data_IF_400407894380
#
_entry.id   IF_400407894380
#
_cell.length_a   1.000
_cell.length_b   1.000
_cell.length_c   1.000
_cell.angle_alpha   90.00
_cell.angle_beta   90.00
_cell.angle_gamma   90.00
#
_symmetry.space_group_name_H-M   'P 1'
#
loop_
_entity.id
_entity.type
_entity.pdbx_description
1 polymer ?
#
# COMPACT_ATOMS: atom_id res chain seq x y z
N UNK A 1 -25.77 24.65 -28.33
CA UNK A 1 -24.59 23.73 -28.09
C UNK A 1 -24.21 23.59 -26.99
N UNK A 2 -24.25 22.73 -25.79
CA UNK A 2 -23.62 22.95 -24.53
C UNK A 2 -22.51 21.64 -24.40
N UNK A 3 -21.57 22.25 -24.75
CA UNK A 3 -20.34 21.28 -24.53
C UNK A 3 -20.52 20.76 -23.39
N UNK A 4 -20.91 19.74 -22.80
CA UNK A 4 -19.98 19.18 -21.24
C UNK A 4 -19.29 18.67 -21.50
N UNK A 5 -18.00 19.11 -20.61
CA UNK A 5 -16.85 19.16 -20.81
C UNK A 5 -17.29 17.70 -20.12
N UNK A 6 -16.43 17.11 -20.50
CA UNK A 6 -15.87 15.50 -19.90
C UNK A 6 -15.14 15.50 -19.01
N UNK A 7 -16.31 14.55 -17.94
CA UNK A 7 -15.97 15.38 -16.41
C UNK A 7 -14.63 14.09 -16.33
N UNK A 8 -13.38 14.51 -15.92
CA UNK A 8 -12.17 13.96 -15.58
C UNK A 8 -12.02 13.14 -14.80
N UNK A 9 -12.28 11.94 -14.95
CA UNK A 9 -12.35 11.13 -13.26
C UNK A 9 -12.05 9.49 -13.44
N UNK A 10 -11.47 9.05 -12.83
CA UNK A 10 -11.35 7.69 -13.38
C UNK A 10 -12.91 7.12 -12.55
N UNK A 11 -13.10 6.19 -13.47
CA UNK A 11 -14.14 4.74 -12.70
C UNK A 11 -14.34 4.12 -11.40
N UNK A 12 -15.17 4.83 -10.56
CA UNK A 12 -15.15 4.21 -9.26
C UNK A 12 -16.71 3.23 -9.14
N UNK A 13 -16.27 2.39 -8.02
CA UNK A 13 -17.82 1.69 -7.53
C UNK A 13 -18.14 2.12 -6.30
N UNK A 14 -19.44 2.74 -6.10
CA UNK A 14 -19.85 3.01 -4.76
C UNK A 14 -19.82 1.95 -3.64
N UNK A 15 -20.23 0.45 -4.15
CA UNK A 15 -19.70 -0.20 -3.18
C UNK A 15 -18.37 -0.79 -2.80
N UNK A 16 -17.28 -0.21 -3.68
CA UNK A 16 -15.90 -0.69 -3.32
C UNK A 16 -15.46 0.39 -1.90
N UNK A 17 -15.25 -0.34 -0.63
CA UNK A 17 -14.21 0.16 0.02
C UNK A 17 -12.90 0.52 -0.12
N UNK A 18 -12.24 0.03 -1.27
CA UNK A 18 -11.28 0.39 -2.08
C UNK A 18 -10.11 0.45 -0.68
N UNK A 19 -9.78 -1.05 -0.08
CA UNK A 19 -8.56 -0.79 0.87
C UNK A 19 -7.46 -0.41 0.18
N UNK A 20 -6.57 0.05 0.80
CA UNK A 20 -5.05 -0.03 0.53
C UNK A 20 -4.00 0.12 1.60
N UNK A 21 -3.25 -0.10 1.55
CA UNK A 21 -1.52 -0.38 2.65
C UNK A 21 -0.17 0.05 1.67
N UNK A 22 0.49 -0.24 2.39
CA UNK A 22 1.97 0.17 1.45
C UNK A 22 2.98 -1.33 2.18
N UNK A 23 4.07 -1.82 1.56
CA UNK A 23 4.74 -2.58 1.60
C UNK A 23 6.28 -1.89 1.19
N UNK A 24 7.32 -2.47 1.60
CA UNK A 24 8.84 -1.99 1.75
C UNK A 24 9.36 -2.86 0.36
N UNK A 25 9.48 -2.44 -0.91
CA UNK A 25 10.37 -2.94 -1.66
C UNK A 25 11.84 -2.80 -1.66
N UNK A 26 12.56 -3.63 -2.73
CA UNK A 26 13.59 -4.00 -2.44
C UNK A 26 14.42 -3.41 -3.71
N UNK A 27 13.71 -3.03 -4.72
CA UNK A 27 14.34 -2.71 -6.07
C UNK A 27 13.77 -1.03 -6.44
N UNK A 28 14.45 -0.02 -6.44
CA UNK A 28 13.71 1.41 -7.31
C UNK A 28 12.96 0.68 -8.48
N UNK A 29 11.61 1.87 -8.65
CA UNK A 29 10.80 1.64 -10.08
C UNK A 29 11.94 1.83 -11.36
N UNK A 30 11.49 0.64 -12.21
CA UNK A 30 12.08 0.56 -13.37
C UNK A 30 11.83 1.70 -14.12
N UNK A 31 12.74 2.27 -14.57
CA UNK A 31 12.14 3.90 -15.15
C UNK A 31 12.19 3.69 -16.81
N UNK A 32 13.11 2.47 -17.39
CA UNK A 32 13.26 1.99 -18.49
C UNK A 32 11.77 1.71 -19.69
N UNK A 33 10.64 1.56 -18.96
CA UNK A 33 9.05 1.73 -19.62
C UNK A 33 8.78 2.78 -19.78
N UNK A 34 9.09 3.86 -19.26
CA UNK A 34 8.60 5.10 -19.34
C UNK A 34 8.69 5.77 -20.26
N UNK A 35 8.28 6.28 -21.37
CA UNK A 35 8.86 7.34 -22.93
C UNK A 35 9.25 8.81 -22.60
N UNK A 36 8.06 8.65 -21.85
CA UNK A 36 7.79 10.27 -21.22
C UNK A 36 8.79 10.82 -20.38
N UNK A 37 9.70 12.01 -20.56
CA UNK A 37 10.86 12.55 -20.12
C UNK A 37 10.36 13.31 -18.60
N UNK A 38 9.28 13.77 -18.98
CA UNK A 38 8.54 14.99 -17.10
C UNK A 38 7.75 13.09 -15.77
N UNK A 39 7.34 11.86 -16.76
CA UNK A 39 7.21 10.76 -15.94
C UNK A 39 8.40 10.43 -15.28
N UNK A 40 9.69 10.47 -16.59
CA UNK A 40 11.11 9.95 -15.75
C UNK A 40 11.90 11.13 -14.88
N UNK A 41 10.99 12.16 -14.83
CA UNK A 41 11.69 13.09 -13.87
C UNK A 41 10.82 12.79 -12.61
N UNK A 42 9.34 12.84 -12.88
CA UNK A 42 8.90 12.71 -11.44
C UNK A 42 9.52 10.76 -10.41
N UNK A 43 9.17 9.93 -11.50
CA UNK A 43 9.89 8.90 -10.64
C UNK A 43 11.27 8.87 -10.04
N UNK A 44 11.92 9.33 -10.94
CA UNK A 44 13.18 9.64 -10.49
C UNK A 44 13.45 10.51 -8.93
N UNK A 45 12.59 11.30 -8.78
CA UNK A 45 11.89 12.38 -7.46
C UNK A 45 11.67 11.10 -6.72
N UNK A 46 11.02 10.01 -6.60
CA UNK A 46 11.17 9.07 -5.46
C UNK A 46 11.45 7.64 -5.32
N UNK A 47 12.55 7.41 -6.57
CA UNK A 47 13.44 6.55 -6.77
C UNK A 47 13.81 5.94 -5.47
N UNK A 48 14.53 6.47 -4.24
CA UNK A 48 14.79 5.75 -3.23
C UNK A 48 14.02 5.75 -2.13
N UNK A 49 12.55 6.17 -2.08
CA UNK A 49 11.72 5.73 -0.89
C UNK A 49 11.03 4.34 -1.24
N UNK A 50 11.66 3.17 -0.47
CA UNK A 50 11.28 2.37 -0.52
C UNK A 50 9.37 1.80 -0.32
N UNK A 51 8.98 2.11 -0.15
CA UNK A 51 7.46 2.10 0.60
C UNK A 51 6.28 2.56 -0.70
N UNK A 52 6.07 1.51 -1.21
CA UNK A 52 4.82 1.51 -2.36
C UNK A 52 3.65 1.14 -1.79
N UNK A 53 3.21 2.07 -2.52
CA UNK A 53 1.08 1.48 -2.00
C UNK A 53 1.11 0.39 -2.76
N UNK A 54 0.27 -0.29 -2.21
CA UNK A 54 -0.70 -1.60 -2.87
C UNK A 54 -2.41 -1.92 -2.08
N UNK A 55 -3.35 -1.85 -3.25
CA UNK A 55 -2.93 -1.51 -4.41
C UNK A 55 -2.63 -0.16 -4.68
N UNK A 56 -2.41 0.53 -5.67
CA UNK A 56 -2.27 2.01 -5.91
C UNK A 56 -3.56 2.43 -6.17
N UNK A 57 -4.14 2.85 -5.63
CA UNK A 57 -5.26 3.80 -5.13
C UNK A 57 -5.17 4.90 -5.91
N UNK A 58 -5.01 5.32 -7.40
CA UNK A 58 -5.13 6.61 -7.83
C UNK A 58 -5.94 7.27 -8.02
N UNK A 59 -6.72 6.20 -8.23
CA UNK A 59 -8.49 6.69 -9.16
C UNK A 59 -8.83 7.29 -7.46
N UNK A 60 -9.14 6.70 -6.81
CA UNK A 60 -9.42 7.20 -4.91
C UNK A 60 -9.03 8.68 -4.88
N UNK A 61 -7.57 8.74 -4.60
CA UNK A 61 -7.02 9.98 -5.03
C UNK A 61 -7.17 11.29 -5.71
N UNK A 62 -7.26 10.78 -7.22
CA UNK A 62 -7.73 11.88 -8.05
C UNK A 62 -9.02 11.73 -8.16
N UNK A 63 -10.08 11.51 -7.83
CA UNK A 63 -11.59 11.86 -7.66
C UNK A 63 -11.41 12.39 -6.27
N UNK A 64 -10.66 12.54 -5.32
CA UNK A 64 -11.19 13.52 -3.89
C UNK A 64 -12.38 12.24 -3.18
N UNK A 65 -12.06 11.19 -3.53
CA UNK A 65 -13.48 9.99 -3.04
C UNK A 65 -12.69 9.07 -1.82
N UNK A 66 -12.97 8.83 -1.01
CA UNK A 66 -12.58 7.81 0.15
C UNK A 66 -11.73 6.87 -0.53
N UNK A 67 -11.01 6.19 0.29
CA UNK A 67 -10.40 5.32 0.44
C UNK A 67 -10.53 4.50 1.64
N UNK A 68 -10.10 3.19 2.15
CA UNK A 68 -9.78 2.44 3.55
C UNK A 68 -8.53 2.05 3.59
N UNK A 69 -7.80 2.72 4.46
CA UNK A 69 -6.39 2.40 5.06
C UNK A 69 -6.40 0.99 6.14
N UNK A 70 -5.55 0.31 5.52
CA UNK A 70 -5.51 -1.20 6.06
C UNK A 70 -4.58 -0.98 7.39
N UNK A 71 -5.09 -1.02 8.77
CA UNK A 71 -3.97 -0.54 10.02
C UNK A 71 -3.54 -1.93 10.97
N UNK A 72 -2.63 -2.48 10.78
CA UNK A 72 -1.94 -3.90 11.43
C UNK A 72 -2.65 -3.04 13.41
N UNK A 73 -2.81 -4.19 13.58
CA UNK A 73 -3.63 -4.23 15.14
C UNK A 73 -2.16 -4.11 16.03
N UNK A 74 -1.45 -4.46 15.92
CA UNK A 74 -0.58 -4.48 16.73
C UNK A 74 0.53 -3.39 16.63
N UNK A 75 1.51 -2.55 17.12
CA UNK A 75 2.91 -2.41 16.98
C UNK A 75 3.55 -3.18 16.30
N UNK A 76 4.40 -2.67 15.12
CA UNK A 76 5.45 -3.49 14.32
C UNK A 76 6.71 -3.68 14.65
N UNK A 77 7.05 -4.26 15.85
CA UNK A 77 8.15 -4.75 16.25
C UNK A 77 9.13 -5.70 15.80
N UNK A 78 10.55 -6.33 16.22
CA UNK A 78 10.84 -7.52 15.82
C UNK A 78 11.89 -7.29 16.49
N UNK A 79 12.75 -8.20 17.65
CA UNK A 79 14.12 -8.46 18.28
C UNK A 79 15.12 -8.67 17.21
N UNK A 80 16.03 -8.28 16.77
CA UNK A 80 16.96 -8.14 15.71
C UNK A 80 18.32 -9.06 16.75
N UNK A 81 18.48 -8.45 17.87
CA UNK A 81 19.39 -9.26 18.80
C UNK A 81 18.71 -8.76 20.24
N UNK A 82 19.76 -9.58 21.31
CA UNK A 82 19.36 -9.53 22.53
C UNK A 82 18.83 -8.24 23.32
N UNK A 83 19.44 -6.83 22.40
CA UNK A 83 19.44 -5.95 23.46
C UNK A 83 18.90 -4.76 22.13
N UNK A 84 18.42 -5.18 21.01
CA UNK A 84 18.21 -4.74 20.32
C UNK A 84 16.71 -4.77 19.39
N UNK A 85 15.93 -3.78 19.55
CA UNK A 85 14.34 -3.98 18.87
C UNK A 85 14.16 -2.79 17.81
N UNK A 86 13.64 -3.48 16.86
CA UNK A 86 13.50 -2.55 15.30
C UNK A 86 11.72 -2.29 15.31
N UNK A 87 11.28 -1.20 15.35
CA UNK A 87 10.06 -0.65 15.60
C UNK A 87 10.20 0.22 13.91
N UNK A 88 8.75 -0.43 13.49
CA UNK A 88 8.28 0.55 12.37
C UNK A 88 7.69 2.01 13.00
N UNK A 89 8.03 3.01 12.66
CA UNK A 89 7.14 4.20 13.24
C UNK A 89 5.98 5.16 12.17
N UNK A 90 4.71 4.34 12.42
CA UNK A 90 3.50 4.32 11.27
C UNK A 90 3.67 5.68 10.87
N UNK A 91 3.48 6.79 11.96
CA UNK A 91 3.32 8.23 10.73
C UNK A 91 4.37 8.53 9.53
N UNK A 92 5.37 8.56 9.87
CA UNK A 92 6.50 8.59 8.60
C UNK A 92 6.38 7.76 7.48
N UNK A 93 5.93 6.26 8.53
CA UNK A 93 5.84 5.19 7.03
C UNK A 93 4.50 5.43 6.00
N UNK A 94 3.20 5.94 6.56
CA UNK A 94 2.40 6.24 6.11
C UNK A 94 3.08 7.81 5.20
N UNK A 95 3.33 8.23 5.66
CA UNK A 95 3.78 10.00 5.14
C UNK A 95 4.23 9.49 3.74
N UNK A 96 5.38 8.98 4.07
CA UNK A 96 6.00 8.12 2.66
C UNK A 96 5.36 7.50 1.73
N UNK A 97 4.81 6.68 2.10
CA UNK A 97 3.69 5.73 1.26
C UNK A 97 3.08 6.86 0.71
N UNK A 98 2.32 7.50 1.13
CA UNK A 98 1.24 8.03 0.50
C UNK A 98 1.79 9.62 -0.37
N UNK A 99 3.17 9.55 -0.22
CA UNK A 99 4.05 10.78 -0.67
C UNK A 99 4.23 9.97 -2.49
N UNK A 100 4.80 8.57 -1.96
CA UNK A 100 4.49 8.01 -3.35
C UNK A 100 3.42 7.90 -4.23
N UNK A 101 2.38 7.62 -3.65
CA UNK A 101 0.91 7.21 -4.24
C UNK A 101 0.40 8.49 -5.33
N UNK A 102 1.06 9.82 -4.41
CA UNK A 102 0.52 11.01 -4.96
C UNK A 102 1.25 10.91 -6.65
N UNK A 103 2.69 10.94 -6.23
CA UNK A 103 3.22 10.90 -7.66
C UNK A 103 2.53 10.15 -8.73
N UNK A 104 2.69 8.58 -8.06
CA UNK A 104 1.31 7.28 -9.28
C UNK A 104 0.57 8.25 -9.48
N UNK A 105 -0.24 8.67 -8.88
CA UNK A 105 -1.45 9.72 -9.38
C UNK A 105 -1.16 10.67 -10.19
N UNK A 106 -0.46 11.53 -9.87
CA UNK A 106 0.23 12.26 -11.03
C UNK A 106 0.33 11.96 -12.12
N UNK A 107 1.02 11.32 -12.73
CA UNK A 107 1.24 10.23 -13.55
C UNK A 107 0.03 9.82 -14.47
N UNK A 108 -0.69 8.80 -13.55
CA UNK A 108 -1.86 8.24 -14.45
C UNK A 108 -2.64 9.48 -14.42
N UNK A 109 -2.99 10.26 -14.06
CA UNK A 109 -4.31 11.49 -14.20
C UNK A 109 -3.42 12.29 -15.68
N UNK A 110 -2.42 12.37 -15.63
CA UNK A 110 -1.79 13.13 -16.74
C UNK A 110 -1.40 12.29 -17.81
N UNK A 111 -1.32 10.95 -18.06
CA UNK A 111 -1.64 9.62 -19.00
C UNK A 111 -2.60 9.84 -19.31
N UNK A 112 -3.52 9.96 -18.58
CA UNK A 112 -5.40 9.10 -18.84
C UNK A 112 -6.11 10.74 -19.51
N UNK A 113 -5.97 11.61 -19.04
CA UNK A 113 -6.74 13.09 -18.71
C UNK A 113 -6.34 14.09 -19.23
N UNK A 114 -4.85 14.11 -19.52
CA UNK A 114 -3.42 15.49 -19.42
C UNK A 114 -3.48 16.83 -18.65
N UNK A 115 -4.27 16.39 -17.12
CA UNK A 115 -4.41 17.64 -15.81
C UNK A 115 -3.81 16.71 -14.53
N UNK A 116 -3.53 17.43 -14.24
CA UNK A 116 -2.24 17.05 -12.78
C UNK A 116 -3.30 17.38 -11.60
N UNK A 117 -3.20 16.19 -10.94
CA UNK A 117 -3.63 16.53 -9.15
C UNK A 117 -3.46 17.70 -8.75
N UNK A 118 -4.54 17.82 -7.90
CA UNK A 118 -4.72 19.63 -7.58
C UNK A 118 -4.46 18.91 -5.92
N UNK A 119 -4.08 20.19 -5.14
CA UNK A 119 -4.27 19.89 -3.49
C UNK A 119 -5.42 19.69 -2.95
N UNK A 120 -6.53 20.47 -3.28
CA UNK A 120 -7.78 20.29 -2.96
C UNK A 120 -8.13 18.84 -2.98
N UNK A 121 -8.10 18.30 -4.21
CA UNK A 121 -8.16 16.51 -4.59
C UNK A 121 -7.73 15.77 -3.23
N UNK A 122 -6.45 15.98 -3.47
CA UNK A 122 -5.62 15.46 -2.67
C UNK A 122 -5.75 15.28 -0.86
N UNK A 123 -6.59 16.54 -0.77
CA UNK A 123 -6.42 16.76 1.06
C UNK A 123 -7.91 16.25 1.10
N UNK A 124 -9.19 16.86 0.33
CA UNK A 124 -10.29 15.86 0.17
C UNK A 124 -10.05 14.14 0.28
N UNK A 125 -9.52 13.41 -0.39
CA UNK A 125 -9.56 12.15 -0.06
C UNK A 125 -9.06 11.75 1.19
N UNK A 126 -7.42 12.41 1.38
CA UNK A 126 -7.24 11.97 2.81
C UNK A 126 -7.71 12.50 3.80
N UNK A 127 -8.56 13.32 4.15
CA UNK A 127 -9.54 13.67 5.30
C UNK A 127 -10.86 13.03 5.18
N UNK A 128 -11.01 12.14 4.46
CA UNK A 128 -12.22 11.51 4.30
C UNK A 128 -12.23 10.02 4.35
N UNK A 129 -10.82 9.46 4.24
CA UNK A 129 -10.00 8.44 4.23
C UNK A 129 -9.53 8.12 5.75
N UNK A 130 -8.72 8.76 6.25
CA UNK A 130 -7.86 8.90 7.43
C UNK A 130 -8.80 8.26 8.76
N UNK A 131 -10.04 9.07 9.17
CA UNK A 131 -11.26 8.17 9.60
C UNK A 131 -11.57 7.05 9.82
N UNK A 132 -11.50 6.13 8.53
CA UNK A 132 -12.14 5.37 8.10
C UNK A 132 -11.59 4.05 8.97
N UNK A 133 -12.50 3.11 9.20
CA UNK A 133 -11.74 1.87 9.78
C UNK A 133 -12.52 1.00 9.40
N UNK A 134 -11.88 -0.83 9.21
CA UNK A 134 -13.02 -1.54 8.56
C UNK A 134 -11.79 -2.46 9.51
N UNK A 135 -12.46 -3.89 10.43
CA UNK A 135 -11.73 -5.38 10.80
C UNK A 135 -11.34 -5.98 9.67
N UNK A 136 -10.51 -5.97 8.97
CA UNK A 136 -9.62 -6.58 8.16
C UNK A 136 -8.54 -7.83 8.19
N UNK A 137 -9.16 -8.62 9.69
CA UNK A 137 -8.69 -9.07 10.13
C UNK A 137 -7.15 -10.02 10.25
N UNK A 138 -7.33 -11.37 8.99
CA UNK A 138 -6.49 -11.84 8.21
C UNK A 138 -5.34 -10.55 7.50
N UNK A 139 -6.19 -9.96 6.87
CA UNK A 139 -5.33 -8.65 6.03
C UNK A 139 -4.11 -7.94 7.05
N UNK A 140 -5.02 -7.20 8.18
CA UNK A 140 -4.29 -6.68 9.00
C UNK A 140 -2.86 -7.07 9.36
N UNK A 141 -2.94 -8.80 10.12
CA UNK A 141 -2.00 -9.64 10.63
C UNK A 141 -1.09 -10.10 9.21
N UNK A 142 -1.48 -10.55 7.79
CA UNK A 142 -0.80 -10.79 6.89
C UNK A 142 0.26 -9.56 6.55
N UNK A 143 -0.56 -8.52 7.10
CA UNK A 143 0.90 -7.30 6.73
C UNK A 143 1.33 -6.78 7.41
N UNK A 144 1.29 -7.32 8.80
CA UNK A 144 2.20 -7.28 10.18
C UNK A 144 3.63 -8.11 9.63
N UNK A 145 2.90 -9.13 9.08
CA UNK A 145 3.77 -10.10 8.76
C UNK A 145 5.09 -9.95 7.45
N UNK A 146 4.52 -9.31 6.90
CA UNK A 146 4.97 -8.86 5.58
C UNK A 146 6.41 -7.49 6.12
N UNK A 147 5.59 -6.64 6.66
CA UNK A 147 6.37 -5.50 7.57
C UNK A 147 7.49 -5.89 8.49
N UNK A 148 7.08 -7.02 9.58
CA UNK A 148 8.16 -7.65 10.20
C UNK A 148 8.87 -8.53 9.48
N UNK A 149 8.64 -8.94 8.59
CA UNK A 149 9.78 -9.93 7.60
C UNK A 149 10.81 -8.79 6.67
N UNK A 150 10.16 -7.69 6.55
CA UNK A 150 11.51 -6.93 6.16
C UNK A 150 12.43 -6.71 7.60
N UNK A 151 12.38 -5.87 8.57
CA UNK A 151 12.71 -5.69 9.56
C UNK A 151 14.16 -7.09 9.77
N UNK A 152 13.22 -8.41 9.80
CA UNK A 152 13.92 -9.55 9.94
C UNK A 152 15.28 -9.66 9.50
N UNK A 153 14.59 -9.54 7.86
CA UNK A 153 16.30 -9.63 6.98
C UNK A 153 16.83 -8.82 6.36
N UNK A 154 16.25 -7.62 6.28
CA UNK A 154 16.73 -6.46 5.63
C UNK A 154 17.21 -5.54 6.74
N UNK A 155 16.81 -5.08 7.25
CA UNK A 155 17.07 -4.20 8.75
C UNK A 155 18.61 -4.93 9.27
N UNK A 156 17.73 -6.32 9.80
CA UNK A 156 18.75 -7.36 10.08
C UNK A 156 20.26 -7.07 9.59
N UNK A 157 20.45 -7.29 8.72
CA UNK A 157 21.38 -7.54 7.07
C UNK A 157 22.61 -6.20 7.10
N UNK A 158 21.69 -5.46 7.30
CA UNK A 158 22.52 -3.64 7.05
C UNK A 158 23.14 -3.77 8.57
N UNK A 159 22.33 -3.59 9.63
CA UNK A 159 22.75 -3.63 10.96
C UNK A 159 24.29 -4.34 11.46
N UNK A 160 24.34 -6.22 10.54
CA UNK A 160 25.20 -6.70 10.86
C UNK A 160 26.39 -6.29 9.34
N UNK A 161 26.19 -5.62 8.69
CA UNK A 161 27.22 -6.03 7.72
C UNK A 161 27.23 -6.98 6.85
N UNK A 162 25.94 -8.06 7.14
CA UNK A 162 25.76 -9.01 6.25
C UNK A 162 25.09 -8.99 5.04
N UNK A 163 25.31 -9.42 3.78
CA UNK A 163 25.22 -10.00 2.43
C UNK A 163 23.39 -9.61 2.26
N UNK A 164 23.28 -8.40 1.61
CA UNK A 164 22.09 -7.79 1.32
C UNK A 164 21.44 -8.29 0.69
N UNK A 165 21.72 -8.82 -0.87
CA UNK A 165 21.60 -9.47 -1.66
C UNK A 165 20.47 -10.92 -0.86
N UNK A 166 21.33 -11.68 -0.03
CA UNK A 166 20.63 -12.85 -0.04
C UNK A 166 19.84 -12.48 1.06
N UNK A 167 19.38 -11.12 1.77
CA UNK A 167 18.80 -10.78 2.41
C UNK A 167 17.50 -10.67 1.99
N UNK A 168 17.60 -9.49 0.70
CA UNK A 168 16.59 -9.23 -0.21
C UNK A 168 15.75 -10.90 -1.05
N UNK A 169 16.74 -11.75 -0.93
CA UNK A 169 15.78 -12.97 -1.59
C UNK A 169 14.78 -13.76 -0.43
N UNK A 170 15.96 -13.82 0.89
CA UNK A 170 15.21 -13.98 1.58
C UNK A 170 13.79 -13.33 1.89
N UNK A 171 13.59 -11.99 2.08
CA UNK A 171 12.88 -11.52 2.33
C UNK A 171 11.91 -11.55 1.12
N UNK A 172 12.42 -11.53 0.04
CA UNK A 172 10.97 -12.12 -1.32
C UNK A 172 10.45 -12.94 -1.14
N UNK A 173 11.57 -14.52 -0.96
CA UNK A 173 11.00 -15.74 -0.21
C UNK A 173 9.41 -15.75 0.90
N UNK A 174 10.00 -15.27 2.08
CA UNK A 174 8.77 -15.21 2.83
C UNK A 174 7.49 -14.56 2.31
N UNK A 175 7.51 -13.13 1.93
CA UNK A 175 6.47 -12.68 1.65
C UNK A 175 5.75 -13.35 0.11
N UNK A 176 6.31 -14.00 -0.37
CA UNK A 176 5.82 -14.78 -1.56
C UNK A 176 4.79 -16.17 -0.72
N UNK A 177 5.64 -16.64 0.31
CA UNK A 177 5.01 -17.86 0.86
C UNK A 177 3.89 -17.07 1.36
N UNK A 178 3.69 -16.12 2.32
CA UNK A 178 2.44 -15.45 2.68
C UNK A 178 1.65 -15.58 1.36
N UNK A 179 1.53 -15.16 0.40
CA UNK A 179 0.68 -15.06 -0.28
C UNK A 179 0.37 -15.88 -1.00
N UNK A 180 1.21 -17.33 -1.76
CA UNK A 180 1.01 -18.56 -2.25
C UNK A 180 0.50 -19.22 -0.98
N UNK A 181 0.49 -19.05 0.56
CA UNK A 181 -0.28 -19.88 1.40
C UNK A 181 -1.72 -19.16 1.14
N UNK A 182 -1.75 -18.34 1.15
CA UNK A 182 -3.28 -17.81 1.09
C UNK A 182 -3.87 -17.92 -0.22
N UNK A 183 -3.32 -17.34 -1.17
CA UNK A 183 -3.91 -18.02 -2.95
C UNK A 183 -4.31 -19.52 -2.85
N UNK A 184 -3.35 -20.65 -2.36
CA UNK A 184 -3.90 -21.67 -2.31
C UNK A 184 -4.61 -21.99 -1.35
N UNK A 185 -5.10 -21.68 -0.37
CA UNK A 185 -6.65 -22.32 0.94
C UNK A 185 -7.21 -21.49 -0.21
N UNK A 186 -7.01 -19.97 -0.41
CA UNK A 186 -8.46 -19.85 -1.22
C UNK A 186 -9.58 -19.47 -0.35
N UNK A 187 -9.00 -18.96 0.56
CA UNK A 187 -9.83 -18.76 1.64
C UNK A 187 -9.16 -17.50 2.69
N UNK A 188 -9.79 -16.21 3.39
CA UNK A 188 -9.40 -15.23 4.10
C UNK A 188 -10.34 -15.03 5.04
N UNK A 189 -9.86 -14.93 6.01
CA UNK A 189 -10.40 -14.72 7.48
C UNK A 189 -11.34 -13.38 7.27
N UNK A 190 -12.59 -13.19 7.85
CA UNK A 190 -13.06 -11.60 8.01
C UNK A 190 -13.75 -11.46 9.20
N UNK A 191 -14.14 -9.89 9.62
CA UNK A 191 -14.66 -10.00 10.47
C UNK A 191 -16.27 -8.96 10.07
N UNK A 192 -17.42 -9.48 10.46
CA UNK A 192 -18.71 -8.74 10.02
C UNK A 192 -19.20 -9.04 10.63
N UNK A 193 -20.22 -8.21 10.97
CA UNK A 193 -21.62 -7.74 11.71
C UNK A 193 -20.64 -8.87 13.66
N UNK A 194 -19.42 -8.60 13.97
CA UNK A 194 -19.08 -8.78 15.09
C UNK A 194 -18.42 -10.66 15.17
N UNK A 195 -18.52 -11.09 14.26
CA UNK A 195 -18.59 -12.20 13.52
C UNK A 195 -17.57 -12.64 12.98
N UNK A 196 -16.46 -13.73 13.38
CA UNK A 196 -15.46 -14.37 12.15
C UNK A 196 -16.23 -15.13 11.03
N UNK A 197 -15.96 -14.74 9.98
CA UNK A 197 -16.54 -15.45 8.50
C UNK A 197 -15.17 -15.86 8.00
N UNK A 198 -14.93 -16.73 7.68
CA UNK A 198 -13.86 -17.34 6.25
C UNK A 198 -15.01 -17.57 5.39
N UNK A 199 -13.97 -16.45 4.44
CA UNK A 199 -14.47 -16.29 3.10
C UNK A 199 -13.98 -16.83 2.18
N UNK A 200 -13.80 -17.39 0.45
CA UNK A 200 -12.95 -17.76 -0.84
C UNK A 200 -12.29 -16.18 -1.22
N UNK A 201 -11.70 -16.19 -1.63
CA UNK A 201 -10.34 -15.31 -2.57
C UNK A 201 -10.99 -14.75 -3.63
N UNK A 202 -11.60 -16.57 -4.28
CA UNK A 202 -11.74 -16.46 -5.63
C UNK A 202 -13.15 -17.69 -5.58
N UNK A 203 -13.74 -17.58 -7.09
CA UNK A 203 -14.46 -19.29 -7.43
C UNK A 203 -13.86 -19.83 -8.75
N UNK A 204 -13.45 -21.03 -8.84
CA UNK A 204 -13.28 -21.81 -10.00
C UNK A 204 -14.24 -21.54 -11.38
N UNK A 205 -14.25 -21.76 -12.35
CA UNK A 205 -15.77 -21.70 -13.32
C UNK A 205 -15.04 -22.55 -14.62
N UNK A 206 -15.56 -22.98 -14.93
CA UNK A 206 -15.19 -24.29 -16.01
C UNK A 206 -15.78 -23.55 -17.48
N UNK A 207 -15.43 -22.71 -18.00
CA UNK A 207 -15.81 -21.71 -19.11
C UNK A 207 -15.85 -22.93 -21.06
N UNK A 208 -16.78 -23.52 -21.01
CA UNK A 208 -16.90 -24.09 -22.02
C UNK A 208 -17.32 -23.39 -23.62
N UNK A 209 -15.93 -23.34 -24.67
CA UNK A 209 -16.21 -22.30 -26.08
C UNK A 209 -15.91 -23.09 -27.07
N UNK A 210 -16.07 -22.49 -28.25
CA UNK A 210 -15.36 -22.87 -29.39
C UNK A 210 -14.15 -22.62 -30.09
N UNK A 211 -13.21 -23.11 -29.98
CA UNK A 211 -11.81 -22.36 -30.82
C UNK A 211 -11.77 -23.58 -31.82
N UNK A 212 -11.24 -22.61 -33.46
CA UNK A 212 -11.19 -23.59 -34.23
C UNK A 212 -12.07 -24.73 -34.40
N UNK A 213 -13.88 -24.69 -34.38
CA UNK A 213 -14.20 -25.34 -34.46
C UNK A 213 -14.01 -26.78 -33.57
N UNK A 214 -13.52 -26.58 -32.69
CA UNK A 214 -13.04 -27.77 -31.25
C UNK A 214 -14.07 -27.23 -29.90
N UNK A 215 -14.47 -27.76 -29.67
CA UNK A 215 -14.98 -27.46 -28.10
C UNK A 215 -14.11 -27.64 -27.28
N UNK A 216 -13.51 -26.56 -26.77
CA UNK A 216 -12.63 -26.53 -25.62
C UNK A 216 -13.13 -26.24 -24.20
N UNK A 217 -12.77 -26.46 -23.10
CA UNK A 217 -12.95 -26.30 -21.84
C UNK A 217 -11.97 -26.06 -20.81
N UNK A 218 -12.11 -24.58 -20.44
CA UNK A 218 -10.63 -23.76 -19.67
C UNK A 218 -11.62 -23.21 -18.32
N UNK A 219 -10.50 -23.93 -17.40
CA UNK A 219 -11.03 -23.30 -15.76
C UNK A 219 -10.35 -22.17 -15.62
N UNK A 220 -11.06 -21.19 -15.48
CA UNK A 220 -11.01 -19.70 -15.45
C UNK A 220 -11.29 -19.43 -13.46
N UNK A 221 -10.50 -18.78 -13.15
CA UNK A 221 -10.41 -18.33 -11.81
C UNK A 221 -11.03 -16.61 -11.44
N UNK A 222 -12.25 -16.58 -10.87
CA UNK A 222 -12.87 -15.27 -10.92
C UNK A 222 -12.69 -14.45 -9.35
N UNK A 223 -11.98 -13.15 -9.30
CA UNK A 223 -11.70 -13.14 -8.05
C UNK A 223 -13.56 -12.46 -7.25
N UNK A 224 -13.14 -12.71 -5.90
CA UNK A 224 -14.51 -13.11 -5.06
C UNK A 224 -14.67 -11.59 -4.71
N UNK A 225 -16.27 -11.16 -4.41
CA UNK A 225 -16.32 -9.41 -3.70
C UNK A 225 -16.79 -9.91 -2.47
N UNK A 226 -15.84 -9.40 -0.98
CA UNK A 226 -16.05 -9.60 0.26
C UNK A 226 -16.58 -8.74 0.71
N UNK A 227 -17.74 -8.64 1.17
CA UNK A 227 -18.30 -7.86 2.44
C UNK A 227 -17.92 -7.20 3.64
N UNK A 228 -17.99 -6.05 4.01
CA UNK A 228 -17.15 -5.62 5.05
C UNK A 228 -18.12 -4.32 5.70
N UNK A 229 -17.65 -4.75 7.37
CA UNK A 229 -18.14 -3.28 8.62
C UNK A 229 -17.52 -2.52 8.31
N UNK A 230 -17.66 -0.90 7.47
CA UNK A 230 -16.75 0.42 7.25
C UNK A 230 -17.30 1.67 8.56
N UNK A 231 -16.65 1.53 9.67
CA UNK A 231 -17.11 2.40 10.49
C UNK A 231 -16.27 3.61 10.28
N UNK A 232 -16.67 4.91 10.26
CA UNK A 232 -16.39 6.24 10.25
C UNK A 232 -16.47 6.90 11.49
N UNK A 233 -14.73 7.20 11.82
CA UNK A 233 -15.27 7.20 13.46
C UNK A 233 -14.08 8.56 13.56
N UNK A 234 -14.71 9.77 12.12
CA UNK A 234 -14.18 11.09 12.50
C UNK A 234 -14.75 12.07 13.51
N UNK A 235 -15.91 11.59 14.24
CA UNK A 235 -16.71 12.34 15.62
C UNK A 235 -15.83 11.63 16.87
N UNK A 236 -15.62 10.02 17.35
CA UNK A 236 -15.47 9.62 18.33
C UNK A 236 -13.77 9.46 18.41
N UNK A 237 -13.21 9.59 17.39
CA UNK A 237 -11.70 9.39 17.34
C UNK A 237 -11.29 7.79 17.37
N UNK A 238 -9.82 7.27 17.67
CA UNK A 238 -9.59 6.52 17.18
C UNK A 238 -9.36 6.04 19.34
N UNK A 239 -9.89 5.09 20.05
CA UNK A 239 -9.88 5.58 21.33
C UNK A 239 -9.46 4.14 21.70
N UNK A 240 -9.20 3.93 22.92
CA UNK A 240 -8.42 2.25 22.98
C UNK A 240 -9.62 1.48 23.52
N UNK A 241 -11.04 1.47 23.64
CA UNK A 241 -12.19 0.38 23.53
C UNK A 241 -12.63 0.80 22.56
N UNK A 242 -12.67 0.30 21.81
CA UNK A 242 -12.80 0.03 20.09
C UNK A 242 -14.28 -1.09 20.54
N UNK A 243 -14.52 -1.91 20.95
CA UNK A 243 -15.70 -3.12 21.11
C UNK A 243 -16.64 -1.81 21.70
N UNK A 244 -17.00 -0.98 22.41
CA UNK A 244 -18.15 0.14 22.78
C UNK A 244 -18.29 1.04 21.90
N UNK A 245 -17.13 1.34 21.30
CA UNK A 245 -17.26 2.30 19.86
C UNK A 245 -18.46 2.00 18.89
N UNK A 246 -17.51 0.27 18.50
CA UNK A 246 -18.36 -0.41 17.24
C UNK A 246 -19.98 -0.57 17.70
N UNK A 247 -20.53 -0.28 19.20
CA UNK A 247 -21.82 -0.34 19.29
C UNK A 247 -22.90 0.79 19.09
N UNK A 248 -22.15 2.08 19.03
CA UNK A 248 -22.33 3.36 18.93
C UNK A 248 -22.47 3.74 17.41
N UNK A 249 -21.17 2.90 16.92
CA UNK A 249 -21.29 3.95 15.65
C UNK A 249 -21.51 3.01 14.59
N UNK A 250 -23.03 3.01 13.79
CA UNK A 250 -23.66 2.78 12.59
C UNK A 250 -22.39 2.51 11.57
N UNK A 251 -21.98 1.10 11.59
CA UNK A 251 -21.22 0.58 10.26
C UNK A 251 -21.77 0.52 8.96
N UNK A 252 -21.15 1.06 7.93
CA UNK A 252 -21.82 0.81 6.65
C UNK A 252 -21.05 -0.20 6.24
N UNK A 253 -21.99 -0.97 5.16
CA UNK A 253 -21.23 -1.73 4.06
C UNK A 253 -21.31 -2.03 3.02
N UNK A 254 -19.68 -2.36 2.74
CA UNK A 254 -19.02 -2.01 1.99
C UNK A 254 -18.17 -3.12 1.36
N UNK A 255 -18.07 -3.27 0.05
CA UNK A 255 -17.16 -4.35 -0.86
C UNK A 255 -15.20 -4.17 -0.98
N UNK A 256 -15.28 -5.19 -1.26
CA UNK A 256 -13.41 -5.40 -1.92
C UNK A 256 -13.39 -7.03 -1.99
N UNK A 257 -12.05 -6.24 -2.76
CA UNK A 257 -11.42 -8.09 -3.74
C UNK A 257 -10.37 -7.97 -2.73
N UNK A 258 -10.30 -9.35 -1.83
CA UNK A 258 -8.65 -9.65 -1.44
C UNK A 258 -7.84 -10.05 -2.14
N UNK A 259 -7.97 -10.81 -3.41
CA UNK A 259 -7.35 -11.78 -3.65
C UNK A 259 -5.81 -10.50 -4.63
N UNK A 260 -6.38 -9.31 -4.81
CA UNK A 260 -6.15 -8.16 -5.78
C UNK A 260 -4.81 -7.95 -4.82
N UNK A 261 -4.35 -8.00 -3.29
CA UNK A 261 -3.53 -7.40 -2.76
C UNK A 261 -2.16 -8.86 -2.36
N UNK A 262 -2.71 -9.73 -2.67
CA UNK A 262 -2.04 -11.54 -2.65
C UNK A 262 -1.51 -11.54 -4.35
N UNK A 263 -2.12 -11.26 -5.14
CA UNK A 263 -1.78 -11.46 -6.47
C UNK A 263 -0.59 -10.29 -6.86
N UNK A 264 -1.27 -9.24 -6.68
CA UNK A 264 -0.08 -7.55 -6.74
C UNK A 264 0.70 -7.96 -6.01
N UNK A 265 0.99 -8.46 -4.82
CA UNK A 265 2.31 -8.30 -4.18
C UNK A 265 2.98 -9.38 -4.21
N UNK A 266 2.11 -10.80 -4.41
CA UNK A 266 3.33 -11.98 -5.20
C UNK A 266 3.92 -11.52 -6.35
N UNK A 267 3.04 -10.96 -7.65
CA UNK A 267 3.94 -10.89 -8.26
C UNK A 267 5.16 -9.73 -8.87
N UNK A 268 5.09 -9.13 -7.92
CA UNK A 268 6.72 -8.02 -7.00
C UNK A 268 7.42 -8.75 -6.40
N UNK A 269 7.27 -9.54 -5.19
CA UNK A 269 8.10 -10.48 -5.07
C UNK A 269 8.61 -11.72 -5.79
N UNK A 270 8.02 -12.32 -6.95
CA UNK A 270 8.47 -13.28 -7.92
C UNK A 270 9.31 -12.23 -8.78
N UNK A 271 9.05 -11.12 -9.44
CA UNK A 271 9.37 -10.15 -10.30
C UNK A 271 10.98 -10.00 -9.63
N UNK A 272 10.90 -9.48 -8.64
CA UNK A 272 12.41 -9.25 -7.56
C UNK A 272 13.46 -9.89 -7.37
N UNK A 273 12.84 -11.79 -7.44
CA UNK A 273 13.58 -12.75 -6.60
C UNK A 273 13.95 -12.92 -8.09
N UNK A 274 13.22 -12.96 -10.03
CA UNK A 274 14.06 -12.82 -10.75
C UNK A 274 15.33 -11.65 -11.31
N UNK A 275 15.17 -10.58 -10.70
CA UNK A 275 15.87 -9.69 -10.80
C UNK A 275 17.29 -10.32 -10.21
N UNK A 276 17.28 -11.15 -9.06
CA UNK A 276 18.43 -11.27 -7.92
C UNK A 276 19.16 -12.29 -8.81
N UNK A 277 18.07 -13.44 -8.83
CA UNK A 277 18.39 -14.37 -9.70
C UNK A 277 19.54 -13.96 -11.28
N UNK A 278 19.13 -13.04 -11.78
CA UNK A 278 19.40 -12.78 -13.17
C UNK A 278 20.81 -11.11 -12.96
N UNK A 279 20.97 -11.44 -11.40
CA UNK A 279 22.35 -10.73 -10.95
C UNK A 279 22.23 -9.21 -10.57
N UNK A 280 21.38 -8.53 -10.76
CA UNK A 280 20.79 -7.08 -10.72
C UNK A 280 21.23 -7.03 -8.87
N UNK A 281 22.05 -5.78 -8.69
CA UNK A 281 22.51 -5.72 -7.74
C UNK A 281 22.34 -4.23 -7.07
N UNK A 282 21.76 -3.39 -7.54
CA UNK A 282 20.53 -1.92 -7.38
C UNK A 282 20.06 -1.70 -6.23
N UNK A 283 20.33 -2.58 -5.30
CA UNK A 283 18.99 -2.82 -4.04
C UNK A 283 19.03 -1.34 -3.38
N UNK A 284 17.59 -1.16 -3.15
CA UNK A 284 17.35 -0.03 -1.73
C UNK A 284 17.66 -0.60 -0.79
N UNK A 285 18.48 0.61 -0.41
CA UNK A 285 19.22 0.06 0.92
C UNK A 285 18.38 0.80 2.36
N UNK A 286 18.19 0.13 3.33
CA UNK A 286 17.24 0.04 3.99
C UNK A 286 17.97 1.56 5.09
N UNK A 287 18.79 2.06 4.48
CA UNK A 287 19.01 3.66 5.09
C UNK A 287 17.77 4.65 5.33
N UNK A 288 17.64 4.68 4.08
CA UNK A 288 16.36 5.72 3.88
C UNK A 288 15.39 5.29 4.92
N UNK A 289 15.38 4.35 5.25
CA UNK A 289 13.99 3.94 6.37
C UNK A 289 14.33 4.55 7.57
N UNK A 290 15.95 4.34 7.91
CA UNK A 290 16.64 4.49 8.64
C UNK A 290 16.64 5.87 9.68
N UNK A 291 17.46 6.52 8.45
CA UNK A 291 17.28 8.35 7.85
C UNK A 291 16.05 9.22 8.16
N UNK A 292 15.10 8.43 8.15
CA UNK A 292 14.07 9.03 7.87
C UNK A 292 12.82 8.70 9.42
N UNK A 293 13.21 8.03 10.14
CA UNK A 293 13.14 7.90 11.38
C UNK A 293 11.52 6.99 11.26
N UNK A 294 11.64 5.96 9.69
CA UNK A 294 10.55 5.44 9.57
C UNK A 294 10.86 3.85 10.38
N UNK A 295 11.52 3.32 10.34
CA UNK A 295 11.74 2.23 11.52
C UNK A 295 13.17 3.07 12.46
N UNK A 296 12.87 3.02 13.72
CA UNK A 296 13.67 3.09 14.74
C UNK A 296 14.68 1.87 15.52
N UNK A 297 15.51 1.89 15.67
CA UNK A 297 16.13 1.08 16.55
C UNK A 297 16.42 1.37 17.79
N UNK A 298 15.73 0.70 19.19
CA UNK A 298 16.05 1.19 20.33
C UNK A 298 16.14 -0.58 21.43
N UNK A 299 16.89 0.08 22.44
CA UNK A 299 16.70 -0.72 23.28
C UNK A 299 15.71 -0.92 23.99
N UNK A 300 15.74 -2.53 24.35
CA UNK A 300 14.52 -3.07 25.31
C UNK A 300 14.09 -2.68 26.30
N UNK A 301 15.38 -1.82 27.15
CA UNK A 301 15.10 -0.99 28.52
C UNK A 301 14.19 0.49 28.03
N UNK A 302 14.66 0.87 26.81
CA UNK A 302 13.92 2.26 26.48
C UNK A 302 12.57 2.32 25.86
N UNK A 303 12.23 1.42 25.58
CA UNK A 303 10.97 0.91 25.04
C UNK A 303 9.82 1.00 26.19
N UNK A 304 10.17 0.34 27.42
CA UNK A 304 9.35 0.57 28.55
C UNK A 304 9.26 1.83 29.08
N UNK A 305 10.12 2.79 28.77
CA UNK A 305 10.04 4.14 29.24
C UNK A 305 9.75 5.49 27.85
N UNK A 306 9.20 4.63 26.67
CA UNK A 306 9.08 5.49 25.66
C UNK A 306 7.39 5.06 25.10
N UNK A 307 6.22 5.84 25.35
CA UNK A 307 4.54 5.21 25.35
C UNK A 307 4.36 4.44 24.14
N UNK A 308 3.90 3.25 24.07
CA UNK A 308 3.28 2.35 23.18
C UNK A 308 2.47 3.23 21.68
N UNK A 309 2.25 4.30 22.53
CA UNK A 309 1.38 4.89 21.64
C UNK A 309 1.30 5.58 20.91
N UNK A 310 2.99 6.38 20.38
CA UNK A 310 3.41 6.69 19.27
C UNK A 310 3.75 5.35 18.37
N UNK A 311 3.52 4.43 18.67
CA UNK A 311 3.80 3.25 17.68
C UNK A 311 2.18 2.47 17.30
N UNK A 312 1.41 3.14 17.91
CA UNK A 312 -0.01 2.20 17.70
C UNK A 312 -0.39 3.23 16.37
N UNK A 313 -1.42 1.64 14.84
CA UNK A 313 -1.70 2.59 14.10
C UNK A 313 -3.02 2.82 14.26
N UNK A 314 -3.51 2.57 15.41
CA UNK A 314 -4.70 3.23 15.78
C UNK A 314 -4.79 4.50 16.29
N UNK A 315 -4.43 5.77 14.86
CA UNK A 315 -4.77 6.59 15.02
C UNK A 315 -5.35 7.73 13.76
N UNK A 316 -5.73 8.82 13.74
CA UNK A 316 -5.81 9.61 12.80
C UNK A 316 -4.84 10.11 12.24
N UNK A 317 -3.92 10.03 12.34
CA UNK A 317 -2.22 10.23 11.05
C UNK A 317 -2.60 12.22 11.10
N UNK A 318 -2.69 12.67 12.10
CA UNK A 318 -2.86 14.16 12.09
C UNK A 318 -2.09 15.07 11.86
N UNK A 319 -0.67 14.41 11.52
CA UNK A 319 0.85 14.63 11.00
C UNK A 319 0.38 14.65 9.08
N UNK A 320 -0.14 14.13 8.97
CA UNK A 320 0.55 13.98 7.65
C UNK A 320 0.15 15.18 6.58
N UNK A 321 1.34 15.49 5.66
CA UNK A 321 1.11 17.03 4.95
C UNK A 321 1.11 16.63 3.85
N UNK A 322 0.27 16.91 3.06
CA UNK A 322 0.16 16.55 1.23
C UNK A 322 0.86 17.85 0.55
N UNK A 323 1.14 19.04 1.34
CA UNK A 323 1.47 20.13 0.39
C UNK A 323 2.67 20.34 0.35
N UNK A 324 3.59 19.86 0.62
CA UNK A 324 5.36 20.01 0.70
C UNK A 324 5.40 18.99 -1.09
N UNK A 325 4.56 17.90 -1.11
CA UNK A 325 4.49 16.90 -2.13
C UNK A 325 4.58 17.29 -3.45
N UNK A 326 3.00 17.59 -3.32
CA UNK A 326 1.93 18.36 -4.21
C UNK A 326 2.95 19.96 -4.69
N UNK A 327 3.35 20.60 -4.24
CA UNK A 327 4.38 21.87 -4.61
C UNK A 327 5.49 21.23 -5.28
N UNK A 328 6.02 20.13 -4.39
CA UNK A 328 7.53 19.48 -5.55
C UNK A 328 7.11 19.03 -6.91
N UNK A 329 6.17 18.23 -7.06
CA UNK A 329 5.33 17.85 -8.05
C UNK A 329 5.07 18.72 -9.23
N UNK A 330 4.84 19.84 -8.89
CA UNK A 330 4.61 21.07 -9.80
C UNK A 330 5.52 21.96 -10.26
N UNK A 331 6.89 22.00 -9.11
CA UNK A 331 7.80 22.68 -9.70
C UNK A 331 8.40 21.73 -10.86
N UNK A 332 8.32 20.08 -10.78
CA UNK A 332 8.99 19.07 -11.29
C UNK A 332 8.96 19.55 -12.49
N UNK A 333 7.15 19.38 -12.87
CA UNK A 333 6.31 19.43 -14.02
C UNK A 333 6.65 20.72 -14.60
N UNK A 334 6.70 22.39 -13.96
CA UNK A 334 7.09 23.37 -14.62
C UNK A 334 8.51 22.99 -15.07
N UNK A 335 9.16 23.18 -14.40
CA UNK A 335 10.79 23.08 -15.07
C UNK A 335 10.81 22.24 -16.17
N UNK A 336 10.25 20.83 -16.68
CA UNK A 336 9.84 20.53 -17.47
C UNK A 336 9.84 21.21 -18.53
N UNK A 337 8.46 21.50 -18.73
CA UNK A 337 7.80 22.00 -19.70
C UNK A 337 8.42 23.72 -20.12
N UNK A 338 9.23 24.12 -18.99
CA UNK A 338 9.66 25.55 -19.42
C UNK A 338 11.02 24.96 -20.19
N UNK A 339 11.96 24.09 -19.80
CA UNK A 339 13.17 23.73 -20.53
C UNK A 339 12.45 23.17 -22.24
N UNK A 340 11.43 22.65 -22.57
CA UNK A 340 11.13 22.19 -23.80
C UNK A 340 10.64 23.88 -24.90
N UNK A 341 10.02 24.52 -23.68
CA UNK A 341 9.96 25.98 -24.61
C UNK A 341 11.38 26.75 -25.07
N UNK A 342 12.24 26.40 -24.68
CA UNK A 342 14.08 26.86 -24.71
C UNK A 342 14.35 26.10 -25.74
N UNK A 343 14.25 25.06 -26.29
CA UNK A 343 14.44 23.89 -27.78
C UNK A 343 13.43 24.44 -28.51
#
# INVERSE_FOLDING_TARGET
MIFISPFQKFKIYNSDAAPFFFYIEVFPSDLSAFKLEHIKALLKSVEANPIFPLPTRVDRVFNGEKSLLIRPREPISFSLMDDLVASINPLPFVQSGIEKLLYFTEIRAFQKFGVSLTIDRAEKWWFATRFLYAKLLRIEEDFSGVLRAYIHTMVKAKLNDDDLINAAKKYCELVSDICNKRIKENSILIETDDNEVQVKLYKEKILKYYKKRKKVEELQYHPELVDIDVFNLSEKGFVSDFKAIFKEIKASYKKYIPLLFYDDLLECMLQNLKKLEDGEVNLLDPSYLLDKNIITINNPKDLEITTPQDLTWMNSFDGINLKPTIQLIRTILKEHFSSMKQN
#
